data_IF_721933749664
#
_entry.id   IF_721933749664
#
_cell.length_a   1.000
_cell.length_b   1.000
_cell.length_c   1.000
_cell.angle_alpha   90.00
_cell.angle_beta   90.00
_cell.angle_gamma   90.00
#
_symmetry.space_group_name_H-M   'P 1'
#
loop_
_entity.id
_entity.type
_entity.pdbx_description
1 polymer ?
#
# COMPACT_ATOMS: atom_id res chain seq x y z
N UNK A 1 -17.02 9.55 -27.56
CA UNK A 1 -17.09 7.89 -27.45
C UNK A 1 -17.19 7.59 -26.08
N UNK A 2 -17.86 6.76 -25.70
CA UNK A 2 -17.86 6.30 -24.46
C UNK A 2 -16.43 4.96 -24.28
N UNK A 3 -15.32 5.85 -23.72
CA UNK A 3 -13.98 4.70 -23.23
C UNK A 3 -14.39 3.55 -23.10
N UNK A 4 -13.98 2.21 -23.71
CA UNK A 4 -14.20 0.70 -23.29
C UNK A 4 -13.42 0.81 -22.15
N UNK A 5 -14.36 0.14 -21.16
CA UNK A 5 -14.24 -0.76 -19.93
C UNK A 5 -13.39 -2.30 -20.08
N UNK A 6 -12.53 -2.56 -18.81
CA UNK A 6 -12.16 -3.84 -18.91
C UNK A 6 -11.64 -3.88 -17.64
N UNK A 7 -12.40 -5.30 -17.04
CA UNK A 7 -12.41 -5.59 -15.68
C UNK A 7 -10.92 -6.60 -15.50
N UNK A 8 -10.00 -6.16 -14.93
CA UNK A 8 -8.68 -7.29 -14.66
C UNK A 8 -9.08 -7.97 -13.20
N UNK A 9 -9.45 -9.29 -12.99
CA UNK A 9 -9.83 -9.59 -12.15
C UNK A 9 -8.91 -10.45 -11.47
N UNK A 10 -8.17 -10.55 -9.85
CA UNK A 10 -7.53 -11.46 -9.14
C UNK A 10 -8.89 -12.65 -8.99
N UNK A 11 -8.48 -14.02 -9.23
CA UNK A 11 -9.42 -14.67 -9.02
C UNK A 11 -9.95 -15.55 -7.54
N UNK A 12 -8.64 -14.98 -7.08
CA UNK A 12 -8.35 -15.37 -5.60
C UNK A 12 -8.32 -14.86 -4.63
N UNK A 13 -8.38 -13.43 -4.42
CA UNK A 13 -8.58 -12.55 -4.04
C UNK A 13 -10.04 -12.20 -2.71
N UNK A 14 -9.97 -11.75 -1.87
CA UNK A 14 -11.10 -11.72 -0.82
C UNK A 14 -11.70 -13.24 -0.61
N UNK A 15 -12.95 -12.91 -0.23
CA UNK A 15 -13.81 -13.99 0.03
C UNK A 15 -15.04 -14.21 -1.22
N UNK A 16 -15.10 -13.64 -1.79
CA UNK A 16 -15.98 -13.78 -3.51
C UNK A 16 -15.10 -14.92 -4.08
N UNK A 17 -16.21 -15.78 -4.15
CA UNK A 17 -16.35 -16.41 -5.63
C UNK A 17 -16.17 -16.13 -6.35
N UNK A 18 -15.16 -16.80 -7.72
CA UNK A 18 -15.25 -16.19 -9.00
C UNK A 18 -16.80 -15.53 -9.70
N UNK A 19 -17.90 -16.63 -9.10
CA UNK A 19 -18.94 -16.28 -9.83
C UNK A 19 -19.49 -14.91 -9.51
N UNK A 20 -19.50 -14.89 -7.68
CA UNK A 20 -20.07 -13.66 -7.26
C UNK A 20 -18.76 -12.16 -8.06
N UNK A 21 -17.71 -12.27 -8.10
CA UNK A 21 -17.58 -11.08 -8.81
C UNK A 21 -18.16 -10.88 -10.02
N UNK A 22 -18.07 -11.69 -10.80
CA UNK A 22 -18.48 -11.96 -11.96
C UNK A 22 -20.05 -11.02 -12.07
N UNK A 23 -20.95 -11.60 -10.93
CA UNK A 23 -22.30 -10.61 -10.88
C UNK A 23 -21.99 -9.61 -10.48
N UNK A 24 -21.04 -9.17 -9.43
CA UNK A 24 -21.14 -7.96 -9.34
C UNK A 24 -20.90 -6.78 -10.17
N UNK A 25 -19.83 -7.62 -10.84
CA UNK A 25 -19.11 -6.74 -12.35
C UNK A 25 -20.63 -6.20 -13.87
N UNK A 26 -21.35 -7.03 -13.17
CA UNK A 26 -22.27 -7.65 -14.62
C UNK A 26 -23.08 -6.30 -14.67
N UNK A 27 -23.69 -6.24 -12.77
CA UNK A 27 -24.11 -5.25 -12.08
C UNK A 27 -24.14 -3.94 -12.54
N UNK A 28 -22.74 -3.70 -12.98
CA UNK A 28 -22.14 -2.25 -12.59
C UNK A 28 -22.86 -1.36 -14.07
N UNK A 29 -22.78 -2.02 -15.03
CA UNK A 29 -23.45 -1.26 -15.90
C UNK A 29 -24.55 -2.75 -17.13
N UNK A 30 -25.86 -2.76 -16.45
CA UNK A 30 -26.59 -3.90 -16.92
C UNK A 30 -26.69 -3.81 -18.83
N UNK A 31 -26.40 -2.92 -19.44
CA UNK A 31 -26.90 -2.38 -20.53
C UNK A 31 -25.92 -2.97 -21.68
N UNK A 32 -24.63 -3.25 -20.83
CA UNK A 32 -23.69 -3.62 -21.43
C UNK A 32 -22.76 -5.07 -20.77
N UNK A 33 -22.05 -5.98 -22.01
CA UNK A 33 -21.43 -6.88 -21.50
C UNK A 33 -20.19 -6.41 -21.23
N UNK A 34 -19.76 -6.33 -19.57
CA UNK A 34 -18.76 -6.57 -19.56
C UNK A 34 -17.44 -7.26 -19.86
N UNK A 35 -15.81 -6.80 -20.25
CA UNK A 35 -14.74 -7.66 -20.63
C UNK A 35 -14.25 -8.01 -19.46
N UNK A 36 -14.61 -9.25 -18.80
CA UNK A 36 -14.02 -9.81 -17.47
C UNK A 36 -13.16 -10.70 -17.56
N UNK A 37 -11.49 -10.61 -17.68
CA UNK A 37 -10.33 -11.32 -17.84
C UNK A 37 -9.67 -11.51 -16.49
N UNK A 38 -10.10 -12.87 -16.18
CA UNK A 38 -9.30 -13.51 -14.98
C UNK A 38 -7.51 -13.74 -15.31
N UNK A 39 -7.04 -12.90 -14.16
CA UNK A 39 -5.51 -13.09 -14.03
C UNK A 39 -5.12 -14.38 -13.64
N UNK A 40 -4.13 -14.84 -14.23
CA UNK A 40 -3.19 -16.10 -13.78
C UNK A 40 -1.90 -16.12 -12.70
N UNK A 41 -2.06 -14.73 -12.69
CA UNK A 41 -0.81 -14.15 -11.16
C UNK A 41 -0.93 -12.74 -11.56
N UNK A 42 0.35 -12.06 -10.52
CA UNK A 42 0.24 -10.72 -10.75
C UNK A 42 1.37 -10.28 -12.24
N UNK A 43 2.00 -10.65 -12.86
CA UNK A 43 2.70 -10.86 -13.57
C UNK A 43 1.70 -10.86 -14.37
N UNK A 44 1.31 -11.28 -14.86
CA UNK A 44 -0.22 -11.65 -16.01
C UNK A 44 -0.97 -10.35 -16.04
N UNK A 45 -1.51 -9.76 -14.73
CA UNK A 45 -2.10 -8.80 -14.11
C UNK A 45 -1.44 -7.79 -15.28
N UNK A 46 -0.26 -7.51 -14.44
CA UNK A 46 0.26 -6.25 -15.05
C UNK A 46 0.40 -6.57 -17.06
N UNK A 47 0.95 -7.80 -17.21
CA UNK A 47 0.78 -7.84 -18.59
C UNK A 47 -0.40 -7.19 -19.68
N UNK A 48 -1.67 -7.85 -19.33
CA UNK A 48 -2.84 -7.67 -19.37
C UNK A 48 -3.71 -6.11 -19.46
N UNK A 49 -3.35 -5.57 -18.03
CA UNK A 49 -2.85 -4.04 -17.78
C UNK A 49 -2.47 -3.00 -18.50
N UNK A 50 -0.91 -3.44 -19.24
CA UNK A 50 -0.19 -2.81 -20.36
C UNK A 50 -1.39 -2.73 -21.55
N UNK A 51 -1.28 -4.31 -21.96
CA UNK A 51 -2.13 -4.50 -23.21
C UNK A 51 -3.41 -3.46 -23.75
N UNK A 52 -4.66 -3.10 -22.27
CA UNK A 52 -5.82 -2.74 -22.62
C UNK A 52 -5.38 -1.36 -22.48
N UNK A 53 -4.52 -0.65 -21.27
CA UNK A 53 -3.86 0.66 -21.27
C UNK A 53 -3.52 1.41 -23.15
N UNK A 54 -2.82 0.50 -23.51
CA UNK A 54 -2.38 0.60 -25.21
C UNK A 54 -3.15 0.78 -25.59
N UNK A 55 -4.43 -0.04 -25.82
CA UNK A 55 -5.54 0.42 -26.74
C UNK A 55 -6.67 1.22 -25.93
N UNK A 56 -6.17 1.98 -25.02
CA UNK A 56 -7.03 3.26 -24.78
C UNK A 56 -8.37 2.60 -23.70
N UNK A 57 -8.72 1.57 -23.17
CA UNK A 57 -9.40 1.05 -22.39
C UNK A 57 -8.75 1.48 -21.11
N UNK A 58 -10.07 1.87 -20.37
CA UNK A 58 -10.36 2.24 -18.89
C UNK A 58 -9.87 1.18 -18.29
N UNK A 59 -9.04 0.15 -17.42
CA UNK A 59 -8.94 -0.54 -16.80
C UNK A 59 -9.17 -0.46 -15.30
N UNK A 60 -9.97 -1.41 -14.94
CA UNK A 60 -10.65 -1.99 -13.44
C UNK A 60 -9.93 -2.62 -12.80
N UNK A 61 -9.02 -2.30 -11.85
CA UNK A 61 -8.40 -3.14 -10.87
C UNK A 61 -8.99 -4.19 -10.12
N UNK A 62 -9.73 -5.36 -10.34
CA UNK A 62 -10.31 -6.01 -9.03
C UNK A 62 -9.96 -6.87 -8.35
N UNK A 63 -8.91 -6.68 -7.06
CA UNK A 63 -8.62 -7.43 -6.04
C UNK A 63 -8.06 -6.55 -4.86
N UNK A 64 -7.22 -7.12 -4.29
CA UNK A 64 -6.95 -6.17 -3.18
C UNK A 64 -5.19 -5.79 -3.30
N UNK A 65 -4.61 -4.60 -2.11
CA UNK A 65 -3.90 -4.09 -2.53
C UNK A 65 -2.58 -4.16 -3.41
N UNK A 66 -2.14 -5.16 -2.77
CA UNK A 66 -0.80 -6.00 -3.86
C UNK A 66 -1.07 -6.01 -5.63
N UNK A 67 -2.41 -6.71 -5.84
CA UNK A 67 -2.79 -6.43 -7.06
C UNK A 67 -3.43 -4.86 -7.90
N UNK A 68 -3.65 -4.05 -6.93
CA UNK A 68 -3.94 -2.84 -7.78
C UNK A 68 -2.51 -2.24 -7.66
N UNK A 69 -1.86 -2.68 -7.17
CA UNK A 69 -0.35 -1.52 -6.78
C UNK A 69 0.28 -1.96 -8.19
N UNK A 70 0.04 -3.49 -9.06
CA UNK A 70 0.27 -3.96 -9.85
C UNK A 70 -0.37 -3.07 -11.17
N UNK A 71 -1.01 -3.01 -11.36
CA UNK A 71 -2.11 -2.75 -12.00
C UNK A 71 -2.06 -1.12 -12.15
N UNK A 72 -1.37 -0.30 -11.11
CA UNK A 72 -1.26 1.27 -10.68
C UNK A 72 0.27 1.66 -11.34
N UNK A 73 0.75 0.81 -11.22
CA UNK A 73 2.35 1.00 -11.62
C UNK A 73 1.90 0.62 -13.65
N UNK A 74 1.21 0.19 -13.91
CA UNK A 74 1.33 -0.10 -15.36
C UNK A 74 0.45 1.33 -15.54
N UNK A 75 -0.53 1.96 -15.27
CA UNK A 75 -0.75 3.11 -15.04
C UNK A 75 -0.17 4.58 -15.12
N UNK A 76 0.66 4.47 -14.17
CA UNK A 76 1.68 5.42 -14.21
C UNK A 76 2.53 5.68 -15.42
N UNK A 77 3.25 4.39 -15.94
CA UNK A 77 4.13 4.24 -16.76
C UNK A 77 3.41 4.30 -18.52
N UNK A 78 2.29 4.59 -18.03
CA UNK A 78 1.58 4.72 -19.61
C UNK A 78 0.75 5.60 -19.65
N UNK A 79 0.55 6.92 -18.25
CA UNK A 79 -0.06 7.77 -18.54
C UNK A 79 -1.85 7.79 -18.18
N UNK A 80 -2.27 6.56 -18.28
CA UNK A 80 -3.64 6.13 -18.07
C UNK A 80 -4.73 6.50 -16.95
N UNK A 81 -5.78 6.77 -17.13
CA UNK A 81 -6.29 6.38 -15.90
C UNK A 81 -6.64 5.11 -15.86
N UNK A 82 -7.30 4.82 -14.71
CA UNK A 82 -7.63 3.78 -14.14
C UNK A 82 -8.80 3.52 -12.82
N UNK A 83 -9.84 2.79 -12.56
CA UNK A 83 -10.57 2.24 -11.75
C UNK A 83 -10.35 1.20 -10.39
N UNK A 84 -10.40 0.94 -9.49
CA UNK A 84 -10.42 0.14 -8.53
C UNK A 84 -11.70 -0.31 -8.18
N UNK A 85 -11.73 -1.70 -7.99
CA UNK A 85 -13.18 -2.79 -7.51
C UNK A 85 -12.38 -3.76 -6.72
N UNK A 86 -12.72 -3.41 -4.85
CA UNK A 86 -11.63 -3.44 -4.12
C UNK A 86 -12.14 -5.17 -3.47
N UNK A 87 -11.70 -6.18 -3.95
CA UNK A 87 -11.91 -7.74 -3.68
C UNK A 87 -11.20 -8.12 -2.78
N UNK A 88 -10.55 -7.44 -1.92
CA UNK A 88 -9.02 -7.76 -1.35
C UNK A 88 -9.91 -7.82 0.41
N UNK A 89 -8.86 -8.18 1.31
CA UNK A 89 -9.68 -8.07 2.57
C UNK A 89 -8.61 -6.65 3.31
N UNK A 90 -7.79 -6.45 2.77
CA UNK A 90 -7.45 -5.15 3.53
C UNK A 90 -7.86 -3.60 2.93
N UNK A 91 -7.87 -3.44 1.71
CA UNK A 91 -7.86 -2.45 0.70
C UNK A 91 -7.93 -1.17 1.59
N UNK A 92 -6.34 -0.53 1.63
CA UNK A 92 -6.24 0.12 2.70
C UNK A 92 -6.08 1.33 1.47
N UNK A 93 -5.79 0.85 0.75
CA UNK A 93 -5.72 2.45 -0.99
C UNK A 93 -7.66 2.86 -0.88
N UNK A 94 -8.20 1.78 -1.14
CA UNK A 94 -9.45 2.20 -1.66
C UNK A 94 -10.22 2.87 -0.05
N UNK A 95 -10.03 2.27 0.75
CA UNK A 95 -10.08 2.87 2.24
C UNK A 95 -9.63 4.61 1.88
N UNK A 96 -8.28 4.80 2.31
CA UNK A 96 -8.06 5.93 1.86
C UNK A 96 -8.26 6.93 1.15
N UNK A 97 -9.53 6.38 -0.49
CA UNK A 97 -9.49 7.10 -0.86
C UNK A 97 -11.21 7.00 -0.45
N UNK A 98 -11.99 6.45 0.03
CA UNK A 98 -13.28 6.28 0.85
C UNK A 98 -14.09 5.45 -0.34
N UNK A 99 -13.33 4.40 -1.32
CA UNK A 99 -14.00 3.41 -1.94
C UNK A 99 -14.13 1.99 -1.50
N UNK A 100 -13.92 1.99 0.09
CA UNK A 100 -13.84 0.61 0.80
C UNK A 100 -14.80 0.13 0.54
N UNK A 101 -16.36 0.50 0.18
CA UNK A 101 -17.59 -0.26 -0.28
C UNK A 101 -17.28 -0.49 -1.43
N UNK A 102 -18.25 -1.80 -2.06
CA UNK A 102 -18.68 -1.88 -3.51
C UNK A 102 -19.22 -0.85 -4.05
N UNK A 103 -20.26 -0.42 -3.17
CA UNK A 103 -21.17 0.51 -4.31
C UNK A 103 -20.31 2.05 -4.26
N UNK A 104 -19.64 2.30 -3.58
CA UNK A 104 -18.81 3.34 -3.75
C UNK A 104 -18.23 3.30 -4.99
N UNK A 105 -17.52 1.95 -4.81
CA UNK A 105 -16.56 1.68 -5.71
C UNK A 105 -16.87 1.61 -7.26
N UNK A 106 -18.13 1.19 -7.09
CA UNK A 106 -18.89 0.67 -8.59
C UNK A 106 -19.57 2.27 -9.26
N UNK A 107 -20.37 3.49 -8.42
CA UNK A 107 -20.25 4.84 -8.74
C UNK A 107 -18.91 5.48 -9.34
N UNK A 108 -17.83 5.39 -8.50
CA UNK A 108 -16.64 5.59 -9.03
C UNK A 108 -16.45 5.41 -10.35
N UNK A 109 -16.80 4.35 -11.09
CA UNK A 109 -16.39 3.50 -12.14
C UNK A 109 -17.59 4.18 -12.84
N UNK A 110 -18.92 4.01 -12.66
CA UNK A 110 -20.07 4.64 -13.39
C UNK A 110 -19.67 5.85 -13.50
N UNK A 111 -19.41 7.10 -12.87
CA UNK A 111 -18.96 8.60 -12.62
C UNK A 111 -18.06 9.17 -13.44
N UNK A 112 -17.10 7.92 -13.61
CA UNK A 112 -15.51 8.76 -14.35
C UNK A 112 -15.03 9.54 -14.40
N UNK A 113 -15.08 10.05 -12.72
CA UNK A 113 -14.63 11.18 -12.48
C UNK A 113 -13.21 11.13 -12.21
N UNK A 114 -12.27 11.46 -12.38
CA UNK A 114 -10.56 11.45 -11.96
C UNK A 114 -10.01 12.01 -11.01
N UNK A 115 -9.52 11.62 -9.85
CA UNK A 115 -8.53 12.23 -8.71
C UNK A 115 -7.03 11.90 -9.16
N UNK A 116 -6.26 12.59 -8.65
CA UNK A 116 -4.89 12.54 -8.98
C UNK A 116 -5.22 11.61 -7.78
N UNK A 117 -3.96 10.66 -7.62
CA UNK A 117 -3.37 9.61 -5.99
C UNK A 117 -2.28 9.75 -5.93
N UNK A 118 -1.76 10.05 -4.43
CA UNK A 118 -0.33 9.80 -4.48
C UNK A 118 -0.12 8.29 -4.26
N UNK A 119 1.53 8.70 -4.50
CA UNK A 119 2.11 7.33 -3.64
C UNK A 119 3.90 7.84 -4.19
N UNK A 120 4.37 6.43 -3.17
CA UNK A 120 5.52 6.63 -2.90
C UNK A 120 6.05 6.33 -3.92
N UNK A 121 7.42 6.74 -4.66
CA UNK A 121 8.61 6.04 -5.09
C UNK A 121 9.45 5.49 -3.86
N UNK A 122 9.97 4.41 -4.59
CA UNK A 122 11.10 3.59 -3.37
C UNK A 122 12.09 3.15 -4.50
N UNK A 123 13.33 4.37 -4.01
CA UNK A 123 14.45 3.98 -4.83
C UNK A 123 15.25 2.96 -4.36
N UNK A 124 15.70 2.06 -4.75
CA UNK A 124 16.85 1.05 -4.46
C UNK A 124 18.43 1.23 -5.33
N UNK A 125 19.27 0.72 -5.23
CA UNK A 125 20.27 1.20 -6.07
C UNK A 125 20.15 0.61 -7.21
N UNK A 126 19.30 -0.36 -7.24
CA UNK A 126 19.42 -1.11 -8.72
C UNK A 126 18.10 -0.75 -9.38
N UNK A 127 16.99 -1.24 -8.59
CA UNK A 127 15.42 -0.96 -9.06
C UNK A 127 14.74 0.10 -8.49
N UNK A 128 13.91 0.50 -9.03
CA UNK A 128 12.72 1.78 -8.66
C UNK A 128 11.46 -0.06 -7.98
N UNK A 129 10.48 0.74 -6.88
CA UNK A 129 8.80 0.05 -6.69
C UNK A 129 8.34 1.22 -6.42
N UNK A 130 7.13 1.06 -6.82
CA UNK A 130 6.39 2.23 -6.04
C UNK A 130 5.25 1.40 -4.73
N UNK A 131 5.33 2.53 -4.12
CA UNK A 131 4.36 2.46 -3.12
C UNK A 131 2.77 2.83 -2.97
N UNK A 132 1.40 2.55 -2.68
CA UNK A 132 0.43 3.26 -2.84
C UNK A 132 0.06 4.27 -1.07
N UNK A 133 0.70 2.91 -0.28
CA UNK A 133 0.39 3.16 0.74
C UNK A 133 1.22 4.27 1.63
N UNK A 134 2.37 3.57 1.94
CA UNK A 134 3.58 2.95 2.94
C UNK A 134 4.84 2.37 2.98
N UNK A 135 6.16 2.93 2.78
CA UNK A 135 7.13 2.32 2.88
C UNK A 135 7.97 2.42 3.75
N UNK A 136 8.57 1.33 4.52
CA UNK A 136 9.69 1.71 5.46
C UNK A 136 10.33 0.57 5.95
N UNK A 137 10.87 0.65 6.89
CA UNK A 137 11.84 -0.49 7.39
C UNK A 137 11.18 -1.15 8.99
N UNK A 138 11.89 -1.73 10.02
CA UNK A 138 11.77 -2.31 11.14
C UNK A 138 10.60 -3.20 11.23
N UNK A 139 9.69 -3.07 12.36
CA UNK A 139 8.72 -4.20 12.94
C UNK A 139 7.61 -4.18 11.72
N UNK A 140 6.86 -2.94 11.20
CA UNK A 140 5.86 -3.13 10.05
C UNK A 140 6.54 -4.16 8.84
N UNK A 141 7.88 -3.82 8.37
CA UNK A 141 8.83 -4.82 7.33
C UNK A 141 9.19 -5.75 7.92
N UNK A 142 9.21 -6.38 9.33
CA UNK A 142 9.63 -7.56 9.89
C UNK A 142 7.80 -8.03 9.57
N UNK A 143 7.23 -7.72 10.08
CA UNK A 143 5.77 -8.36 10.56
C UNK A 143 4.74 -8.91 8.85
N UNK A 144 5.36 -8.05 8.25
CA UNK A 144 4.91 -8.00 6.58
C UNK A 144 5.74 -8.99 6.36
N UNK A 145 6.86 -9.68 6.39
CA UNK A 145 7.58 -10.72 5.82
C UNK A 145 7.75 -11.61 5.96
N UNK A 146 7.27 -11.81 7.87
CA UNK A 146 6.70 -12.90 8.08
C UNK A 146 5.54 -13.49 7.49
N UNK A 147 4.29 -12.53 8.01
CA UNK A 147 3.24 -12.55 6.91
C UNK A 147 3.23 -13.32 5.66
N UNK A 148 4.18 -13.09 4.74
CA UNK A 148 4.33 -13.83 3.33
C UNK A 148 4.95 -15.13 3.74
N UNK A 149 5.31 -15.44 4.98
CA UNK A 149 5.88 -17.21 4.88
C UNK A 149 4.85 -17.70 5.36
N UNK A 150 3.75 -17.54 6.15
CA UNK A 150 2.99 -17.95 6.66
C UNK A 150 1.52 -18.56 5.84
N UNK A 151 1.99 -19.93 4.82
CA UNK A 151 0.75 -20.04 3.84
C UNK A 151 -0.20 -20.66 4.58
N UNK A 152 -0.53 -21.19 5.91
CA UNK A 152 -1.28 -21.54 6.40
C UNK A 152 -2.76 -20.83 7.25
N UNK A 153 -2.33 -19.75 7.71
CA UNK A 153 -2.91 -18.26 8.20
C UNK A 153 -3.63 -17.60 7.15
N UNK A 154 -4.75 -17.30 6.83
CA UNK A 154 -5.16 -16.03 6.16
C UNK A 154 -5.89 -14.99 6.63
N UNK A 155 -5.93 -13.28 6.17
CA UNK A 155 -6.35 -12.44 6.48
C UNK A 155 -6.43 -11.98 7.87
N UNK A 156 -7.13 -10.92 8.49
CA UNK A 156 -6.82 -10.42 9.80
C UNK A 156 -5.90 -11.48 11.08
N UNK A 157 -6.63 -12.31 10.87
CA UNK A 157 -5.23 -13.23 11.72
C UNK A 157 -3.90 -13.51 11.31
N UNK A 158 -3.94 -13.60 9.73
CA UNK A 158 -2.47 -13.82 9.74
C UNK A 158 -1.66 -12.30 10.13
N UNK A 159 -2.18 -11.33 9.69
CA UNK A 159 -1.45 -9.69 10.14
C UNK A 159 -0.92 -10.00 12.17
N UNK A 160 -2.32 -10.14 12.41
CA UNK A 160 -1.99 -9.87 14.02
C UNK A 160 -1.28 -11.60 14.76
N UNK A 161 -0.94 -12.71 13.83
CA UNK A 161 -0.08 -13.24 14.46
C UNK A 161 1.54 -13.16 13.90
N UNK A 162 1.31 -12.87 12.90
CA UNK A 162 2.62 -12.01 12.53
C UNK A 162 3.13 -10.97 13.16
N UNK A 163 2.27 -9.76 13.80
CA UNK A 163 2.87 -8.97 14.79
C UNK A 163 3.35 -9.27 16.06
N UNK A 164 2.11 -10.43 16.40
CA UNK A 164 2.56 -10.85 17.69
C UNK A 164 3.84 -11.21 17.56
N UNK A 165 4.29 -12.29 17.11
CA UNK A 165 5.52 -12.82 16.62
C UNK A 165 6.55 -11.61 16.47
N UNK A 166 6.29 -11.21 15.69
CA UNK A 166 7.36 -9.75 15.65
C UNK A 166 7.46 -8.61 17.09
N UNK A 167 6.30 -9.15 17.90
CA UNK A 167 6.36 -8.24 19.08
C UNK A 167 6.86 -8.96 20.30
N UNK A 168 6.64 -10.45 20.23
CA UNK A 168 7.30 -11.30 20.73
C UNK A 168 9.58 -10.91 20.72
N UNK A 169 9.58 -10.30 19.66
CA UNK A 169 11.23 -10.35 19.18
C UNK A 169 11.18 -8.93 18.74
N UNK A 170 10.37 -7.89 19.43
CA UNK A 170 11.23 -6.55 19.85
C UNK A 170 12.54 -6.06 19.23
N UNK A 171 12.90 -5.85 18.54
CA UNK A 171 14.14 -4.92 18.20
C UNK A 171 13.89 -3.83 17.62
N UNK A 172 14.62 -2.81 18.14
CA UNK A 172 15.37 -1.74 17.54
C UNK A 172 16.22 -1.83 16.67
N UNK A 173 16.02 -1.18 15.70
CA UNK A 173 17.74 -1.35 14.59
C UNK A 173 18.46 0.69 14.21
N UNK A 174 19.56 0.63 14.35
CA UNK A 174 19.91 2.01 14.12
C UNK A 174 19.97 1.94 12.76
N UNK A 175 19.41 3.24 12.57
CA UNK A 175 19.73 3.55 10.82
C UNK A 175 20.43 4.96 11.06
N UNK A 176 20.50 5.32 9.48
CA UNK A 176 21.02 6.45 9.42
C UNK A 176 19.85 7.58 8.96
N UNK A 177 19.33 8.00 8.75
CA UNK A 177 17.93 8.73 8.44
C UNK A 177 18.47 10.33 7.70
N UNK A 178 18.39 10.23 6.39
CA UNK A 178 18.61 11.46 5.97
C UNK A 178 17.44 12.41 5.27
N UNK A 179 17.13 13.46 5.51
CA UNK A 179 16.23 14.14 5.15
C UNK A 179 16.71 15.10 4.32
N UNK A 180 15.93 16.37 3.31
CA UNK A 180 16.27 17.36 3.11
C UNK A 180 16.75 18.64 3.92
N UNK A 181 16.17 18.28 5.45
CA UNK A 181 16.89 19.08 6.73
C UNK A 181 17.92 18.60 7.25
N UNK A 182 18.05 17.91 7.27
CA UNK A 182 19.33 16.92 8.61
C UNK A 182 19.28 15.82 8.29
N UNK A 183 20.08 15.04 8.73
CA UNK A 183 21.10 14.02 8.63
C UNK A 183 20.90 13.24 10.26
N UNK A 184 20.85 12.41 10.44
CA UNK A 184 20.47 11.88 12.19
C UNK A 184 21.02 10.76 12.22
N UNK A 185 21.41 9.95 13.31
CA UNK A 185 21.12 8.50 13.47
C UNK A 185 20.46 8.36 14.55
N UNK A 186 19.29 7.04 14.11
CA UNK A 186 18.23 6.77 15.41
C UNK A 186 18.37 5.57 15.52
N UNK A 187 17.81 5.07 16.96
CA UNK A 187 17.71 3.62 17.22
C UNK A 187 15.90 3.63 16.86
N UNK A 188 15.41 3.02 16.15
CA UNK A 188 14.05 2.96 15.98
C UNK A 188 13.24 1.83 15.84
N UNK A 189 12.08 1.68 16.02
CA UNK A 189 11.20 0.47 16.05
C UNK A 189 10.78 0.32 14.75
N UNK A 190 10.04 1.90 14.06
CA UNK A 190 9.43 1.42 12.96
C UNK A 190 9.90 2.81 12.49
N UNK A 191 10.18 2.92 11.32
CA UNK A 191 10.97 4.14 10.48
C UNK A 191 9.84 3.80 9.33
N UNK A 192 9.01 4.92 8.82
CA UNK A 192 8.30 4.60 7.83
C UNK A 192 7.45 5.58 6.87
N UNK A 193 7.97 5.90 5.46
CA UNK A 193 6.78 6.75 5.03
C UNK A 193 5.84 6.65 4.62
N UNK A 194 4.69 7.50 4.75
CA UNK A 194 3.37 7.47 3.90
C UNK A 194 3.03 8.08 3.18
N UNK A 195 2.34 7.29 1.70
CA UNK A 195 1.13 8.71 0.92
C UNK A 195 -0.18 8.62 1.43
N UNK A 196 -0.47 7.21 2.02
CA UNK A 196 -1.93 7.43 2.39
C UNK A 196 -1.98 7.45 4.01
N UNK A 197 -3.34 7.01 4.62
CA UNK A 197 -3.42 7.20 5.65
C UNK A 197 -3.86 5.71 6.36
N UNK A 198 -3.84 5.14 5.67
CA UNK A 198 -4.15 3.59 6.29
C UNK A 198 -3.25 2.60 5.46
N UNK A 199 -2.90 1.37 6.15
CA UNK A 199 -1.96 0.14 5.78
C UNK A 199 -2.39 -0.75 6.82
N UNK A 200 -1.80 -1.88 5.94
CA UNK A 200 -2.04 -3.34 7.10
C UNK A 200 -3.26 -3.85 7.46
N UNK A 201 -4.22 -3.71 6.95
CA UNK A 201 -5.49 -4.30 6.85
C UNK A 201 -6.33 -3.26 7.69
N UNK A 202 -6.27 -1.83 7.54
CA UNK A 202 -7.12 -0.99 8.65
C UNK A 202 -6.49 -0.06 9.30
N UNK A 203 -5.28 -0.22 9.66
CA UNK A 203 -4.68 0.54 10.59
C UNK A 203 -4.51 1.71 10.34
N UNK A 204 -4.87 2.76 11.09
CA UNK A 204 -4.91 4.27 10.59
C UNK A 204 -3.51 5.02 11.27
N UNK A 205 -2.29 4.35 9.79
CA UNK A 205 -1.00 4.75 11.06
C UNK A 205 -0.45 6.08 10.21
N UNK A 206 -0.60 6.31 9.63
CA UNK A 206 -0.51 8.10 8.87
C UNK A 206 -1.38 8.82 9.04
N UNK A 207 -2.06 9.56 10.01
CA UNK A 207 -3.72 10.11 9.96
C UNK A 207 -2.66 11.98 8.98
N UNK A 208 -2.31 12.46 9.17
CA UNK A 208 -1.75 13.57 8.24
C UNK A 208 -1.48 13.32 7.02
N UNK A 209 -1.02 11.34 6.80
CA UNK A 209 -0.58 11.63 5.56
C UNK A 209 -0.60 13.03 4.43
N UNK A 210 -2.17 13.06 4.11
CA UNK A 210 -2.05 14.00 3.08
C UNK A 210 -2.87 15.37 3.52
N UNK A 211 -1.65 16.01 4.40
CA UNK A 211 -1.67 17.42 5.13
C UNK A 211 -1.07 18.39 3.95
N UNK A 212 0.13 18.13 3.84
CA UNK A 212 0.81 18.70 2.91
C UNK A 212 1.24 18.09 1.11
N UNK A 213 0.62 18.77 0.25
CA UNK A 213 0.42 17.99 -1.08
C UNK A 213 2.07 17.57 -1.77
N UNK A 214 3.35 18.41 -1.66
CA UNK A 214 4.39 18.26 -2.19
C UNK A 214 5.42 17.21 -0.67
N UNK A 215 4.90 16.68 0.17
CA UNK A 215 5.96 15.67 1.23
C UNK A 215 4.95 14.47 1.67
N UNK A 216 5.91 13.84 1.77
CA UNK A 216 5.01 12.41 2.87
C UNK A 216 5.13 12.69 4.05
N UNK A 217 4.49 11.83 4.66
CA UNK A 217 4.30 12.04 6.15
C UNK A 217 5.76 10.91 6.39
N UNK A 218 6.06 11.41 7.33
CA UNK A 218 7.26 10.01 7.96
C UNK A 218 7.21 9.89 9.41
N UNK A 219 6.95 9.02 9.53
CA UNK A 219 6.67 8.67 11.30
C UNK A 219 7.95 7.65 11.12
N UNK A 220 8.18 8.02 12.94
CA UNK A 220 9.21 7.18 13.51
C UNK A 220 8.97 6.57 14.81
N UNK A 221 8.86 5.07 15.16
CA UNK A 221 8.83 5.10 16.56
C UNK A 221 10.32 4.89 17.20
N UNK A 222 10.35 5.04 18.45
CA UNK A 222 11.36 5.00 19.45
C UNK A 222 11.89 3.74 19.70
N UNK A 223 12.75 2.87 20.44
CA UNK A 223 12.35 2.09 21.00
C UNK A 223 11.45 1.76 22.60
N UNK A 224 10.90 0.99 22.65
CA UNK A 224 9.54 0.83 23.25
C UNK A 224 9.62 -0.40 24.27
N UNK A 225 9.43 -0.55 25.40
CA UNK A 225 8.92 -1.64 25.97
C UNK A 225 7.68 -2.54 25.61
N UNK A 226 7.73 -3.85 25.80
CA UNK A 226 6.94 -4.80 25.00
C UNK A 226 5.51 -4.39 25.16
N UNK A 227 5.24 -4.19 26.48
CA UNK A 227 3.86 -3.72 26.79
C UNK A 227 3.02 -1.72 26.49
N UNK A 228 4.32 -1.22 26.28
CA UNK A 228 3.98 0.22 25.31
C UNK A 228 3.62 0.01 24.01
N UNK A 229 4.14 -0.88 23.64
CA UNK A 229 4.65 -1.82 22.13
C UNK A 229 3.40 -2.03 21.72
N UNK A 230 2.57 -2.68 22.32
CA UNK A 230 1.16 -3.06 22.49
C UNK A 230 0.28 -2.52 22.18
N UNK A 231 0.22 -1.30 23.60
CA UNK A 231 -0.81 -0.51 23.81
C UNK A 231 -0.48 0.67 22.67
N UNK A 232 0.74 0.97 21.50
CA UNK A 232 0.92 1.51 21.23
C UNK A 232 0.08 0.69 19.20
N UNK A 233 -0.04 -0.43 19.24
CA UNK A 233 -0.78 -1.10 18.36
C UNK A 233 -2.69 -0.67 18.71
N UNK A 234 -2.73 -0.50 20.00
CA UNK A 234 -3.63 -0.68 19.85
C UNK A 234 -4.50 1.04 19.21
N UNK A 235 -3.79 1.88 19.69
CA UNK A 235 -3.47 3.47 19.44
C UNK A 235 -3.68 3.54 17.89
N UNK A 236 -2.84 3.04 17.22
CA UNK A 236 -2.87 2.95 15.73
C UNK A 236 -3.85 2.96 14.62
N UNK A 237 -4.79 1.63 15.61
CA UNK A 237 -6.24 1.80 14.69
C UNK A 237 -7.28 3.55 14.87
N UNK A 238 -7.18 3.70 15.74
CA UNK A 238 -7.89 5.05 15.99
C UNK A 238 -6.80 6.46 15.82
N UNK A 239 -5.68 6.11 14.96
CA UNK A 239 -4.79 7.61 15.02
C UNK A 239 -3.92 8.22 16.09
N UNK A 240 -4.71 7.57 17.42
CA UNK A 240 -3.82 8.14 18.93
C UNK A 240 -2.45 7.84 18.74
N UNK A 241 -1.82 6.92 18.08
CA UNK A 241 -0.46 6.65 18.57
C UNK A 241 0.47 8.09 17.90
N UNK A 242 0.28 8.66 16.76
CA UNK A 242 0.85 10.11 16.71
C UNK A 242 1.38 10.62 17.94
N UNK A 243 -0.06 10.78 18.85
CA UNK A 243 0.52 12.16 20.05
C UNK A 243 0.95 11.11 21.62
N UNK A 244 1.96 10.02 21.01
CA UNK A 244 2.18 9.13 22.54
C UNK A 244 4.04 9.56 21.78
N UNK A 245 4.71 9.70 22.98
CA UNK A 245 5.83 10.71 23.22
C UNK A 245 7.07 9.97 22.70
N UNK A 246 7.13 8.72 22.41
CA UNK A 246 8.00 7.53 21.08
C UNK A 246 7.54 7.75 20.05
N UNK A 247 6.77 8.28 19.80
CA UNK A 247 6.41 8.35 18.01
C UNK A 247 7.05 10.08 17.63
N UNK A 248 7.66 9.91 16.46
CA UNK A 248 7.77 11.31 16.09
C UNK A 248 7.07 11.13 14.32
N UNK A 249 6.21 12.20 14.19
CA UNK A 249 5.21 12.32 13.39
C UNK A 249 5.62 13.32 12.86
N UNK A 250 6.23 13.15 11.10
CA UNK A 250 6.64 14.97 10.44
C UNK A 250 6.49 15.02 9.05
N UNK A 251 6.88 15.86 8.41
CA UNK A 251 6.73 15.93 6.55
C UNK A 251 7.78 16.37 5.94
N UNK A 252 8.17 15.15 5.01
CA UNK A 252 9.90 15.57 4.56
C UNK A 252 9.41 15.39 2.76
N UNK A 253 9.94 16.33 2.24
CA UNK A 253 10.03 15.55 0.20
C UNK A 253 10.99 14.34 0.29
N UNK A 254 11.46 13.77 0.68
CA UNK A 254 12.34 12.88 0.60
C UNK A 254 12.60 12.84 2.07
N UNK A 255 13.14 10.92 2.12
CA UNK A 255 13.81 10.10 3.14
C UNK A 255 14.90 9.29 2.95
N UNK A 256 16.22 9.20 2.19
CA UNK A 256 16.86 8.16 2.55
C UNK A 256 17.21 7.60 3.70
N UNK A 257 17.17 6.30 3.79
CA UNK A 257 17.34 5.10 5.33
C UNK A 257 18.40 4.03 4.52
N UNK A 258 19.38 4.19 5.80
CA UNK A 258 20.72 3.08 6.09
C UNK A 258 20.77 2.61 6.81
N UNK A 259 20.83 1.13 6.98
CA UNK A 259 21.33 0.50 8.31
C UNK A 259 22.90 0.54 8.79
N UNK A 260 22.89 0.50 10.00
CA UNK A 260 23.84 0.83 10.75
C UNK A 260 23.90 -0.51 11.59
N UNK A 261 23.31 -1.78 10.71
CA UNK A 261 22.75 -3.46 11.84
C UNK A 261 23.85 -4.01 10.50
N UNK A 262 24.47 -4.57 10.88
CA UNK A 262 24.14 -6.05 10.11
C UNK A 262 23.68 -7.09 9.80
N UNK A 263 22.27 -7.11 10.41
CA UNK A 263 21.19 -8.30 10.57
C UNK A 263 20.45 -8.04 9.73
N UNK A 264 19.77 -8.88 9.11
CA UNK A 264 18.72 -9.82 7.29
C UNK A 264 17.47 -7.96 8.37
N UNK A 265 16.73 -8.28 9.52
CA UNK A 265 15.62 -7.72 10.05
C UNK A 265 16.24 -6.14 9.89
N UNK A 266 17.02 -5.70 9.91
CA UNK A 266 17.63 -4.49 9.74
C UNK A 266 17.48 -3.66 8.54
N UNK A 267 17.18 -4.83 7.26
CA UNK A 267 17.65 -4.14 6.07
C UNK A 267 16.23 -4.34 5.26
N UNK A 268 15.80 -4.78 5.65
CA UNK A 268 14.46 -5.29 4.96
C UNK A 268 13.52 -4.29 5.05
N UNK A 269 13.32 -4.19 3.63
CA UNK A 269 12.08 -2.86 3.16
C UNK A 269 10.92 -3.38 2.71
N UNK A 270 9.74 -2.83 3.34
CA UNK A 270 8.43 -2.96 2.64
C UNK A 270 7.58 -2.25 2.59
N UNK A 271 6.68 -2.42 1.88
CA UNK A 271 5.55 -1.17 1.55
C UNK A 271 4.13 -2.26 1.01
N UNK A 272 3.17 -1.37 1.35
CA UNK A 272 1.58 -2.38 0.79
C UNK A 272 1.98 -3.33 1.32
N UNK A 273 2.46 -3.57 2.22
CA UNK A 273 2.04 -5.59 3.26
C UNK A 273 3.21 -6.32 2.31
N UNK A 274 4.04 -5.98 1.33
CA UNK A 274 4.78 -6.73 0.43
C UNK A 274 6.38 -6.45 0.77
N UNK A 275 7.03 -7.51 0.27
CA UNK A 275 8.83 -7.20 0.52
C UNK A 275 8.85 -6.22 -0.92
N UNK A 276 10.24 -5.29 -0.60
CA UNK A 276 9.95 -4.36 -1.60
C UNK A 276 11.28 -4.19 -2.01
N UNK A 277 12.57 -5.03 -1.29
CA UNK A 277 13.87 -4.67 -1.80
C UNK A 277 14.22 -4.55 -0.27
N UNK A 278 15.85 -4.31 -0.29
CA UNK A 278 17.09 -3.95 1.03
C UNK A 278 17.09 -2.66 0.89
N UNK A 279 17.82 -1.80 2.53
CA UNK A 279 18.51 -0.77 2.61
C UNK A 279 20.03 -0.91 1.68
N UNK A 280 20.48 0.65 1.56
CA UNK A 280 20.13 1.44 1.67
C UNK A 280 18.51 2.01 0.50
N UNK A 281 17.70 2.91 0.82
CA UNK A 281 16.29 3.14 0.01
C UNK A 281 16.44 4.57 0.29
N UNK A 282 15.60 5.09 -0.84
CA UNK A 282 15.26 6.95 -0.93
C UNK A 282 14.21 6.96 -0.88
N UNK A 283 13.09 7.35 -0.28
CA UNK A 283 11.52 7.36 -0.51
C UNK A 283 11.47 8.65 -0.57
N UNK A 284 9.87 8.94 -1.62
CA UNK A 284 9.74 10.16 -1.91
C UNK A 284 8.77 9.97 -2.79
N UNK A 285 7.53 11.42 -2.66
CA UNK A 285 6.17 11.35 -3.43
C UNK A 285 6.40 10.88 -5.11
N UNK A 286 5.74 10.19 -5.43
CA UNK A 286 6.03 9.98 -6.58
C UNK A 286 5.54 11.52 -7.80
N UNK A 287 6.17 11.81 -9.05
CA UNK A 287 6.18 12.79 -9.50
C UNK A 287 5.37 12.69 -10.79
N UNK A 288 5.14 11.58 -11.26
CA UNK A 288 3.92 11.34 -12.64
C UNK A 288 2.77 10.80 -11.80
N UNK A 289 1.53 11.39 -12.50
CA UNK A 289 0.23 11.37 -12.17
C UNK A 289 -0.26 9.85 -11.99
N UNK A 290 -0.55 9.69 -10.76
CA UNK A 290 -1.76 7.88 -10.58
C UNK A 290 -3.34 9.06 -10.86
N UNK A 291 -4.08 8.72 -12.11
CA UNK A 291 -5.61 9.41 -11.41
C UNK A 291 -6.55 7.80 -11.60
N UNK A 292 -7.11 7.77 -10.60
CA UNK A 292 -8.07 7.06 -10.27
C UNK A 292 -9.47 7.53 -10.06
N UNK A 293 -10.50 6.66 -10.77
CA UNK A 293 -11.99 6.80 -10.71
C UNK A 293 -12.76 7.19 -9.23
N UNK A 294 -13.13 8.21 -8.80
CA UNK A 294 -13.97 8.11 -7.81
C UNK A 294 -15.00 8.92 -7.12
#
# INVERSE_FOLDING_TARGET
MKENIVYIVNPISGKLSKKKKIRVIENIDPSTKPEIIFSQSLEDAGKKAQEFMLKKYLVVACGGDGFINIIAQKAIDYACNMAILPFGRGNDLARSLDLDTLEKAIDAIRGRNFKSVRYLNVVFSNNNRISLTNAGVGLLSEASFRASQIPVLKGPLLYASAALISFINLKSHKYVVTTESQKMEMNNLILAGAASEYTGGGMYIAPDARKFRDKLNLLFAKKLSRLQAVKLLIMVFSGRHIFHHAVINTHVRSVKIESLNSDKWSSIVSGDGEYLGELPVTIHLGKKALKIAH
#
